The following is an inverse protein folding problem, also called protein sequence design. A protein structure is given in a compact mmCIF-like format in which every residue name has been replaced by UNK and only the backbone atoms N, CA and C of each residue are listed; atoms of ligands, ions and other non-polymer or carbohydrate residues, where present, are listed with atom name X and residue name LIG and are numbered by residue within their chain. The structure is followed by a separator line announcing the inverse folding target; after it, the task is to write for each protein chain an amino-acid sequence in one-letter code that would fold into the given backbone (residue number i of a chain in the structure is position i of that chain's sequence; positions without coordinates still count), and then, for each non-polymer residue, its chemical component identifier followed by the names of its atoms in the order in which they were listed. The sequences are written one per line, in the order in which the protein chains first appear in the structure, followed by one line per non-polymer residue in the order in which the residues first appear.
data_IF_455969342812
#
_entry.id   IF_455969342812
#
_cell.length_a   1.000
_cell.length_b   1.000
_cell.length_c   1.000
_cell.angle_alpha   90.00
_cell.angle_beta   90.00
_cell.angle_gamma   90.00
#
_symmetry.space_group_name_H-M   'P 1'
#
loop_
_entity.id
_entity.type
_entity.pdbx_description
1 polymer ?
#
# COMPACT_ATOMS: atom_id res chain seq x y z
N UNK A 1 4.67 -7.71 6.89
CA UNK A 1 3.68 -6.65 6.67
C UNK A 1 2.40 -6.89 7.73
N UNK A 2 2.51 -6.15 8.37
CA UNK A 2 1.36 -6.01 9.67
C UNK A 2 0.74 -4.32 9.69
N UNK A 3 -0.65 -4.73 9.85
CA UNK A 3 -1.11 -3.46 10.08
C UNK A 3 -0.49 -2.68 10.67
N UNK A 4 -0.20 -1.07 10.56
CA UNK A 4 0.31 -0.15 10.69
C UNK A 4 1.60 -0.31 10.85
N UNK A 5 1.95 -0.94 9.68
CA UNK A 5 3.52 -1.08 8.87
C UNK A 5 3.28 0.21 7.97
N UNK A 6 4.76 0.96 7.83
CA UNK A 6 4.86 2.10 6.40
C UNK A 6 4.97 1.26 5.42
N UNK A 7 4.83 1.78 4.53
CA UNK A 7 4.73 0.93 2.84
C UNK A 7 5.05 1.92 1.95
N UNK A 8 5.78 1.42 1.16
CA UNK A 8 5.65 2.28 -0.14
C UNK A 8 5.53 1.51 -1.60
N UNK A 9 5.87 2.34 -2.62
CA UNK A 9 5.38 1.50 -3.99
C UNK A 9 6.58 1.06 -4.32
N UNK A 10 6.70 0.12 -5.05
CA UNK A 10 8.15 -0.71 -5.39
C UNK A 10 8.43 0.24 -7.22
N UNK A 11 9.88 0.11 -6.64
CA UNK A 11 10.68 0.87 -8.25
C UNK A 11 9.22 2.11 -8.62
N UNK A 12 9.03 2.93 -7.46
CA UNK A 12 8.70 4.05 -7.57
C UNK A 12 9.51 4.77 -8.11
N UNK A 13 9.44 5.48 -9.38
CA UNK A 13 10.72 6.12 -10.27
C UNK A 13 10.73 7.51 -9.36
N UNK A 14 12.46 7.70 -9.23
CA UNK A 14 13.40 8.05 -8.44
C UNK A 14 11.86 9.84 -7.84
N UNK A 15 10.96 10.31 -8.72
CA UNK A 15 10.34 11.37 -8.17
C UNK A 15 8.80 10.94 -7.62
N UNK A 16 8.55 10.18 -7.70
CA UNK A 16 7.04 9.73 -7.18
C UNK A 16 6.83 8.48 -6.26
N UNK A 17 7.88 8.51 -4.78
CA UNK A 17 7.92 7.71 -3.81
C UNK A 17 6.48 8.12 -3.46
N UNK A 18 5.39 6.84 -3.06
CA UNK A 18 4.37 7.09 -2.72
C UNK A 18 4.50 6.63 -1.04
N UNK A 19 4.06 6.99 0.11
CA UNK A 19 4.30 6.15 1.29
C UNK A 19 2.82 6.15 1.79
N UNK A 20 2.61 5.18 2.57
CA UNK A 20 1.34 4.86 3.59
C UNK A 20 1.11 3.76 4.66
N UNK A 21 0.17 3.78 5.27
CA UNK A 21 -0.14 2.84 5.77
C UNK A 21 -0.37 1.59 5.93
N UNK A 22 0.00 0.39 5.64
CA UNK A 22 -0.60 -0.81 5.66
C UNK A 22 -1.71 -1.38 6.27
N UNK A 23 -2.85 -1.18 5.74
CA UNK A 23 -4.30 -1.74 6.96
C UNK A 23 -4.57 -3.03 6.71
N UNK A 24 -4.15 -4.01 5.74
CA UNK A 24 -4.49 -5.30 6.13
C UNK A 24 -4.50 -6.14 4.58
N UNK A 25 -4.75 -7.45 4.64
CA UNK A 25 -5.15 -8.22 3.20
C UNK A 25 -6.29 -8.24 3.08
N UNK A 26 -6.71 -7.81 2.02
CA UNK A 26 -8.31 -8.34 1.55
C UNK A 26 -8.39 -9.18 -0.11
N UNK A 27 -9.57 -10.17 0.44
CA UNK A 27 -9.15 -11.29 -0.50
C UNK A 27 -11.09 -10.91 -1.19
N UNK A 28 -10.69 -10.85 -2.67
CA UNK A 28 -11.72 -10.81 -3.50
C UNK A 28 -12.20 -12.44 -3.81
N UNK A 29 -13.39 -12.48 -4.47
CA UNK A 29 -13.94 -13.71 -4.74
C UNK A 29 -13.49 -14.81 -4.55
N UNK A 30 -12.89 -14.61 -3.50
CA UNK A 30 -12.36 -15.99 -2.86
C UNK A 30 -10.60 -16.49 -3.11
N UNK A 31 -10.52 -16.00 -4.44
CA UNK A 31 -8.98 -15.96 -5.09
C UNK A 31 -7.99 -14.81 -5.10
N UNK A 32 -8.28 -13.44 -5.42
CA UNK A 32 -7.23 -12.46 -5.55
C UNK A 32 -7.23 -11.81 -4.17
N UNK A 33 -6.01 -11.89 -3.54
CA UNK A 33 -5.53 -10.98 -2.74
C UNK A 33 -5.27 -9.65 -2.83
N UNK A 34 -5.22 -8.57 -2.27
CA UNK A 34 -5.21 -7.35 -2.85
C UNK A 34 -5.00 -6.83 -1.20
N UNK A 35 -3.44 -6.11 -0.86
CA UNK A 35 -3.18 -5.37 -0.03
C UNK A 35 -4.13 -3.66 0.15
N UNK A 36 -4.55 -3.26 1.41
CA UNK A 36 -5.58 -2.16 1.76
C UNK A 36 -4.51 -1.31 2.05
N UNK A 37 -4.30 -0.39 1.38
CA UNK A 37 -3.33 0.97 2.09
C UNK A 37 -3.96 2.36 2.13
N UNK A 38 -3.52 2.69 3.45
CA UNK A 38 -3.93 3.92 3.24
C UNK A 38 -2.85 5.21 2.92
N UNK A 39 -2.65 6.15 1.09
CA UNK A 39 -1.60 6.57 1.19
C UNK A 39 -1.98 7.71 1.73
N UNK A 40 -0.44 8.74 2.13
CA UNK A 40 -0.66 10.16 2.94
C UNK A 40 -0.66 11.03 1.70
N UNK A 41 -0.58 10.83 0.59
CA UNK A 41 -0.38 12.17 -0.66
C UNK A 41 -1.49 12.06 -1.54
N UNK A 42 -2.26 10.90 -1.38
CA UNK A 42 -3.56 10.80 -2.21
C UNK A 42 -4.30 9.76 -1.98
N UNK A 43 -6.07 10.55 -1.91
CA UNK A 43 -6.76 9.35 -2.04
C UNK A 43 -7.02 8.33 -3.06
N UNK A 44 -7.64 7.36 -2.28
CA UNK A 44 -8.12 6.27 -3.63
C UNK A 44 -8.82 7.17 -5.03
N UNK A 45 -8.72 6.22 -5.71
CA UNK A 45 -9.24 6.50 -7.45
C UNK A 45 -10.54 6.89 -6.90
N UNK A 46 -11.35 6.19 -6.62
CA UNK A 46 -12.94 5.88 -5.79
C UNK A 46 -13.33 7.49 -4.99
N UNK A 47 -12.00 7.93 -4.20
CA UNK A 47 -12.80 9.07 -3.44
C UNK A 47 -12.90 8.05 -1.69
N UNK A 48 -12.01 7.42 -1.59
CA UNK A 48 -11.97 6.23 -0.28
C UNK A 48 -10.42 6.77 -0.06
N UNK A 49 -10.32 6.83 1.64
CA UNK A 49 -9.15 7.30 2.12
C UNK A 49 -8.46 5.36 1.63
N UNK A 50 -8.96 4.72 1.64
CA UNK A 50 -8.01 3.58 1.39
C UNK A 50 -8.28 2.69 0.58
N UNK A 51 -7.18 2.53 -0.02
CA UNK A 51 -7.24 1.93 -1.72
C UNK A 51 -6.62 0.69 -1.68
N UNK A 52 -6.76 -0.21 -2.62
CA UNK A 52 -6.23 -1.64 -2.96
C UNK A 52 -5.51 -1.65 -3.69
N UNK A 53 -4.27 -2.24 -3.40
CA UNK A 53 -2.89 -2.49 -3.80
C UNK A 53 -2.51 -3.92 -4.18
N UNK A 54 -2.02 -4.41 -5.52
CA UNK A 54 -1.92 -5.98 -5.19
C UNK A 54 -0.45 -5.99 -4.64
N UNK A 55 -0.05 -7.04 -4.06
CA UNK A 55 0.59 -7.30 -2.76
C UNK A 55 2.18 -7.03 -3.12
N UNK A 56 2.62 -7.63 -4.15
CA UNK A 56 3.92 -7.53 -4.94
C UNK A 56 4.36 -6.31 -5.60
N UNK A 57 3.26 -4.74 -5.50
CA UNK A 57 3.76 -3.95 -5.56
C UNK A 57 4.15 -2.44 -4.81
N UNK A 58 4.04 -3.48 -4.03
CA UNK A 58 4.32 -2.36 -2.27
C UNK A 58 5.74 -2.83 -1.65
N UNK A 59 6.23 -2.64 -0.97
CA UNK A 59 7.79 -3.17 -0.13
C UNK A 59 7.42 -2.16 1.52
N UNK A 60 8.02 -2.84 2.61
CA UNK A 60 8.00 -2.67 3.81
C UNK A 60 9.10 -0.84 3.40
N UNK A 61 9.00 -0.03 4.17
CA UNK A 61 9.58 1.19 4.54
C UNK A 61 10.77 0.65 6.06
N UNK A 62 12.31 -0.06 5.20
CA UNK A 62 12.70 -0.28 6.25
C UNK A 62 13.49 0.72 6.99
N UNK A 63 13.41 1.13 8.67
CA UNK A 63 14.26 1.93 9.01
C UNK A 63 15.46 1.66 8.65
N UNK A 64 16.49 3.04 8.11
CA UNK A 64 18.11 2.28 8.37
C UNK A 64 18.47 2.36 9.96
N UNK A 65 19.14 1.32 10.51
CA UNK A 65 19.17 1.03 11.49
C UNK A 65 20.50 1.64 11.74
#
# INVERSE_FOLDING_TARGET
MSPGDIVQIKDAGKNQQQFGIFMGYRIFDGTYECAEVMWFDKPAPNGDVVSTIQKNLIELVKEAA
#
